data_IF_091782252529
#
_entry.id   IF_091782252529
#
_cell.length_a   1.000
_cell.length_b   1.000
_cell.length_c   1.000
_cell.angle_alpha   90.00
_cell.angle_beta   90.00
_cell.angle_gamma   90.00
#
_symmetry.space_group_name_H-M   'P 1'
#
loop_
_entity.id
_entity.type
_entity.pdbx_description
1 polymer ?
#
# COMPACT_ATOMS: atom_id res chain seq x y z
N UNK A 1 6.29 -0.26 -21.07
CA UNK A 1 6.27 -0.72 -19.54
C UNK A 1 5.13 0.12 -18.98
N UNK A 2 4.31 -0.12 -18.58
CA UNK A 2 3.05 0.39 -18.19
C UNK A 2 3.28 0.36 -16.55
N UNK A 3 3.48 1.96 -15.97
CA UNK A 3 3.93 1.99 -14.47
C UNK A 3 2.36 3.29 -13.98
N UNK A 4 1.93 2.44 -12.98
CA UNK A 4 1.05 3.09 -12.56
C UNK A 4 1.35 3.74 -11.02
N UNK A 5 1.25 5.26 -10.42
CA UNK A 5 1.22 6.01 -9.22
C UNK A 5 -0.14 5.74 -8.18
N UNK A 6 -0.10 5.75 -7.53
CA UNK A 6 -1.40 5.73 -6.24
C UNK A 6 -0.55 6.31 -4.88
N UNK A 7 -1.73 7.59 -4.61
CA UNK A 7 -1.08 7.89 -3.23
C UNK A 7 -2.18 7.11 -2.14
N UNK A 8 -1.56 6.36 -0.70
CA UNK A 8 -2.66 6.46 0.20
C UNK A 8 -3.21 7.53 0.67
N UNK A 9 -3.23 8.23 0.80
CA UNK A 9 -3.90 9.89 1.51
C UNK A 9 -4.10 9.26 3.04
N UNK A 10 -5.08 9.39 3.45
CA UNK A 10 -5.87 8.82 4.99
C UNK A 10 -6.82 7.75 4.37
N UNK A 11 -6.74 6.80 3.22
CA UNK A 11 -7.37 5.71 2.86
C UNK A 11 -7.19 4.71 3.87
N UNK A 12 -8.31 3.57 4.21
CA UNK A 12 -8.00 2.36 4.93
C UNK A 12 -7.31 2.07 4.01
N UNK A 13 -6.83 0.49 4.82
CA UNK A 13 -6.14 -0.71 3.95
C UNK A 13 -7.12 -1.28 2.91
N UNK A 14 -8.16 -1.58 3.04
CA UNK A 14 -9.56 -2.33 2.23
C UNK A 14 -9.29 -1.20 1.04
N UNK A 15 -9.43 0.00 1.25
CA UNK A 15 -9.78 0.81 0.08
C UNK A 15 -8.54 1.03 -0.57
N UNK A 16 -7.58 1.19 -0.05
CA UNK A 16 -5.99 1.06 -1.14
C UNK A 16 -6.33 -0.40 -1.57
N UNK A 17 -6.62 -1.69 -0.87
CA UNK A 17 -6.38 -2.72 -1.56
C UNK A 17 -7.81 -2.94 -2.81
N UNK A 18 -8.59 -2.15 -3.02
CA UNK A 18 -9.11 -2.57 -3.85
C UNK A 18 -9.22 -1.84 -5.22
N UNK A 19 -8.42 -0.84 -4.83
CA UNK A 19 -7.70 0.07 -6.11
C UNK A 19 -7.02 -0.97 -6.56
N UNK A 20 -5.74 -1.60 -6.01
CA UNK A 20 -4.57 -2.26 -6.60
C UNK A 20 -5.31 -3.51 -7.10
N UNK A 21 -6.34 -4.04 -6.55
CA UNK A 21 -7.03 -5.42 -7.35
C UNK A 21 -8.13 -4.92 -8.47
N UNK A 22 -8.57 -3.41 -8.68
CA UNK A 22 -8.80 -3.15 -9.76
C UNK A 22 -8.29 -2.47 -10.77
N UNK A 23 -6.91 -2.20 -10.17
CA UNK A 23 -5.94 -2.17 -11.71
C UNK A 23 -5.00 -3.29 -12.01
N UNK A 24 -5.20 -4.58 -11.80
CA UNK A 24 -4.51 -6.01 -11.16
C UNK A 24 -3.08 -5.63 -10.87
N UNK A 25 -2.86 -5.17 -9.81
CA UNK A 25 -1.37 -4.84 -9.27
C UNK A 25 -1.43 -6.27 -8.71
N UNK A 26 -0.13 -7.29 -9.00
CA UNK A 26 0.59 -8.34 -8.68
C UNK A 26 1.59 -8.06 -7.62
N UNK A 27 2.02 -7.09 -7.50
CA UNK A 27 3.39 -6.67 -6.49
C UNK A 27 3.18 -5.35 -6.44
N UNK A 28 3.82 -5.52 -4.87
CA UNK A 28 3.85 -3.50 -4.33
C UNK A 28 4.91 -3.79 -3.74
N UNK A 29 5.80 -3.26 -3.74
CA UNK A 29 6.94 -2.47 -3.50
C UNK A 29 7.34 -1.06 -2.45
N UNK A 30 7.32 -1.04 -1.21
CA UNK A 30 7.86 -0.21 -0.40
C UNK A 30 9.36 0.36 -0.73
N UNK A 31 8.96 1.67 -1.14
CA UNK A 31 10.58 1.75 -1.61
C UNK A 31 11.02 3.51 -0.65
N UNK A 32 10.41 3.00 0.50
CA UNK A 32 11.16 3.97 2.00
C UNK A 32 12.14 3.43 2.99
N UNK A 33 13.06 4.34 2.87
CA UNK A 33 14.09 4.09 3.67
C UNK A 33 13.71 3.62 4.72
N UNK A 34 12.48 4.37 5.64
CA UNK A 34 11.88 3.85 7.18
C UNK A 34 10.22 3.70 6.93
N UNK A 35 9.68 2.68 6.83
CA UNK A 35 8.79 2.22 6.42
C UNK A 35 7.77 2.00 7.78
N UNK A 36 7.73 3.20 8.12
CA UNK A 36 7.19 3.28 9.42
C UNK A 36 6.57 4.77 9.24
N UNK A 37 5.18 4.61 10.12
CA UNK A 37 4.29 6.02 10.20
C UNK A 37 3.74 5.62 11.66
N UNK A 38 3.66 6.96 12.39
CA UNK A 38 2.38 6.60 13.94
C UNK A 38 1.44 7.64 13.31
N UNK A 39 1.03 8.21 12.54
CA UNK A 39 0.06 8.63 11.88
C UNK A 39 -0.84 7.78 10.80
N UNK A 40 0.02 6.98 10.21
CA UNK A 40 -1.06 6.02 9.30
C UNK A 40 -0.34 4.60 9.59
N UNK A 41 -0.57 3.42 10.77
CA UNK A 41 -0.20 2.65 11.33
C UNK A 41 -0.61 1.45 9.69
N UNK A 42 -1.53 1.61 9.54
CA UNK A 42 -1.81 0.37 8.49
C UNK A 42 -0.94 0.82 7.58
N UNK A 43 -0.22 1.36 7.37
CA UNK A 43 0.76 1.40 5.82
C UNK A 43 2.39 0.94 7.04
N UNK A 44 2.39 0.73 8.04
CA UNK A 44 3.83 0.02 8.33
C UNK A 44 4.43 -1.07 8.01
N UNK A 45 5.31 -1.09 7.38
CA UNK A 45 6.03 -2.60 6.60
C UNK A 45 4.98 -4.02 7.54
N UNK A 46 5.02 -4.16 8.56
CA UNK A 46 3.99 -5.29 8.94
C UNK A 46 3.14 -5.53 8.95
N UNK A 47 1.96 -4.27 9.00
CA UNK A 47 0.81 -4.29 8.65
C UNK A 47 0.47 -4.47 6.80
N UNK A 48 1.39 -3.44 6.14
CA UNK A 48 1.37 -3.75 4.71
C UNK A 48 1.34 -5.29 4.54
N UNK A 49 2.21 -6.40 4.98
CA UNK A 49 2.77 -7.66 5.12
C UNK A 49 1.28 -8.28 5.00
N UNK A 50 0.46 -8.12 6.20
CA UNK A 50 -0.40 -8.77 6.82
C UNK A 50 -1.69 -8.75 6.01
N UNK A 51 -1.95 -7.26 5.33
CA UNK A 51 -3.10 -7.34 4.83
C UNK A 51 -3.11 -7.32 2.90
N UNK A 52 -2.10 -7.06 2.76
CA UNK A 52 -1.40 -7.94 1.04
C UNK A 52 -1.02 -8.72 1.05
N UNK A 53 -1.48 -9.90 1.64
CA UNK A 53 -1.04 -11.22 1.55
C UNK A 53 -2.46 -11.94 1.72
#
# INVERSE_FOLDING_TARGET
MTIYTIGHSTRSADALLALLREAEVKLVADVRRYPSSRRHPQFNQSALATWLG
#
